data_IF_524551373874
#
_entry.id   IF_524551373874
#
_cell.length_a   1.000
_cell.length_b   1.000
_cell.length_c   1.000
_cell.angle_alpha   90.00
_cell.angle_beta   90.00
_cell.angle_gamma   90.00
#
_symmetry.space_group_name_H-M   'P 1'
#
loop_
_entity.id
_entity.type
_entity.pdbx_description
1 polymer ?
#
# COMPACT_ATOMS: atom_id res chain seq x y z
N UNK A 1 5.67 -7.77 19.45
CA UNK A 1 6.31 -8.28 18.50
C UNK A 1 7.44 -7.41 18.16
N UNK A 2 8.48 -8.03 17.89
CA UNK A 2 9.81 -7.59 17.59
C UNK A 2 10.71 -8.19 16.19
N UNK A 3 11.17 -7.58 15.49
CA UNK A 3 11.82 -8.46 14.57
C UNK A 3 13.51 -8.48 14.98
N UNK A 4 14.28 -9.34 14.13
CA UNK A 4 15.76 -9.12 14.11
C UNK A 4 16.21 -8.88 12.99
N UNK A 5 16.75 -7.27 12.78
CA UNK A 5 17.56 -6.69 11.21
C UNK A 5 16.52 -7.23 10.15
N UNK A 6 16.23 -7.81 9.72
CA UNK A 6 15.36 -7.66 7.54
C UNK A 6 14.51 -9.09 8.09
N UNK A 7 13.63 -8.96 9.42
CA UNK A 7 12.60 -9.85 9.20
C UNK A 7 11.59 -9.98 8.70
N UNK A 8 11.44 -11.06 7.55
CA UNK A 8 10.36 -10.30 6.67
C UNK A 8 9.31 -11.43 7.13
N UNK A 9 8.25 -11.48 6.73
CA UNK A 9 6.30 -12.07 6.65
C UNK A 9 6.09 -11.82 5.42
N UNK A 10 6.23 -12.72 4.27
CA UNK A 10 6.11 -13.25 3.45
C UNK A 10 4.36 -13.54 2.84
N UNK A 11 3.52 -13.12 2.30
CA UNK A 11 2.30 -13.67 1.15
C UNK A 11 3.06 -14.47 0.09
N UNK A 12 2.64 -15.51 -0.22
CA UNK A 12 2.53 -16.60 -1.27
C UNK A 12 1.32 -17.21 -1.50
N UNK A 13 1.60 -17.91 -3.11
CA UNK A 13 0.79 -18.68 -3.22
C UNK A 13 -1.13 -18.87 -3.51
N UNK A 14 -2.18 -19.89 -3.69
CA UNK A 14 -2.89 -19.72 -4.22
C UNK A 14 -4.17 -19.05 -3.13
N UNK A 15 -3.92 -18.70 -2.22
CA UNK A 15 -4.47 -17.90 -1.00
C UNK A 15 -4.51 -16.44 -1.48
N UNK A 16 -3.47 -16.07 -2.00
CA UNK A 16 -3.57 -14.70 -2.00
C UNK A 16 -4.02 -14.62 -3.48
N UNK A 17 -3.70 -15.58 -4.27
CA UNK A 17 -3.71 -14.98 -6.33
C UNK A 17 -4.71 -14.23 -6.83
N UNK A 18 -6.35 -14.92 -6.09
CA UNK A 18 -7.77 -14.30 -6.34
C UNK A 18 -7.92 -12.91 -6.36
N UNK A 19 -7.63 -11.91 -7.44
CA UNK A 19 -8.02 -10.47 -6.82
C UNK A 19 -9.47 -10.11 -6.93
N UNK A 20 -10.41 -11.47 -6.93
CA UNK A 20 -11.42 -10.61 -6.41
C UNK A 20 -12.07 -11.32 -5.19
N UNK A 21 -11.36 -12.01 -4.46
CA UNK A 21 -11.66 -12.62 -2.88
C UNK A 21 -9.98 -12.19 -2.27
N UNK A 22 -9.93 -10.85 -1.92
CA UNK A 22 -9.09 -10.48 -0.92
C UNK A 22 -8.91 -10.76 0.39
N UNK A 23 -7.64 -11.45 0.76
CA UNK A 23 -6.95 -12.61 1.57
C UNK A 23 -6.32 -11.40 2.48
N UNK A 24 -6.35 -11.15 3.94
CA UNK A 24 -5.20 -10.91 4.69
C UNK A 24 -4.26 -11.48 5.06
N UNK A 25 -3.32 -11.01 4.96
CA UNK A 25 -1.70 -12.54 5.17
C UNK A 25 -1.69 -11.71 6.63
N UNK A 26 -1.71 -10.59 7.49
CA UNK A 26 -1.59 -10.61 8.54
C UNK A 26 -2.80 -10.00 9.05
N UNK A 27 -3.61 -10.54 10.35
CA UNK A 27 -4.77 -9.86 10.74
C UNK A 27 -4.53 -9.60 11.55
N UNK A 28 -4.59 -8.32 12.31
CA UNK A 28 -4.32 -7.37 13.83
C UNK A 28 -5.52 -7.25 14.79
N UNK A 29 -5.91 -8.30 15.39
CA UNK A 29 -7.10 -8.38 16.47
C UNK A 29 -8.27 -8.84 15.48
N UNK A 30 -8.95 -8.66 16.02
CA UNK A 30 -10.82 -8.78 15.34
C UNK A 30 -11.69 -7.60 15.63
N UNK A 31 -12.40 -8.09 14.89
CA UNK A 31 -13.50 -6.52 14.73
C UNK A 31 -14.16 -6.53 16.10
N UNK A 32 -14.18 -5.19 16.98
CA UNK A 32 -14.37 -4.92 18.20
C UNK A 32 -13.61 -5.22 19.42
N UNK A 33 -12.22 -5.43 18.85
CA UNK A 33 -11.31 -5.70 20.16
C UNK A 33 -10.60 -5.27 20.63
N UNK A 34 -10.61 -4.84 21.44
CA UNK A 34 -9.74 -3.82 22.79
C UNK A 34 -8.85 -4.51 23.23
N UNK A 35 -7.73 -3.81 22.73
CA UNK A 35 -6.36 -4.19 23.99
C UNK A 35 -5.18 -3.66 23.22
N UNK A 36 -3.96 -4.11 23.47
CA UNK A 36 -2.29 -3.48 23.10
C UNK A 36 -1.82 -4.57 21.74
N UNK A 37 -1.33 -4.29 21.25
CA UNK A 37 -0.19 -4.90 20.62
C UNK A 37 0.76 -3.74 19.70
N UNK A 38 1.90 -4.18 19.95
CA UNK A 38 2.69 -3.78 19.55
C UNK A 38 4.14 -4.41 18.25
N UNK A 39 3.99 -4.01 17.63
CA UNK A 39 4.74 -4.04 16.25
C UNK A 39 6.56 -3.42 16.06
N UNK A 40 7.37 -4.38 15.76
CA UNK A 40 8.21 -3.14 15.36
C UNK A 40 9.57 -4.09 14.60
N UNK A 41 10.13 -3.25 13.79
CA UNK A 41 11.53 -4.10 13.02
C UNK A 41 10.52 -5.15 11.74
N UNK A 42 9.53 -5.03 11.53
CA UNK A 42 9.61 -5.65 10.67
C UNK A 42 8.99 -5.49 9.05
N UNK A 43 8.94 -6.19 8.30
CA UNK A 43 8.93 -6.19 6.71
C UNK A 43 8.33 -7.35 6.59
N UNK A 44 6.85 -6.51 5.58
CA UNK A 44 5.49 -7.43 4.80
C UNK A 44 5.59 -7.14 3.45
N UNK A 45 5.93 -8.37 2.96
CA UNK A 45 6.26 -8.64 1.89
C UNK A 45 5.02 -9.56 1.41
N UNK A 46 5.35 -9.71 -0.25
CA UNK A 46 4.89 -10.93 -1.13
C UNK A 46 5.86 -11.28 -2.01
N UNK A 47 5.46 -12.90 -2.07
CA UNK A 47 6.45 -13.47 -3.33
C UNK A 47 5.66 -13.82 -4.58
N UNK A 48 5.69 -13.45 -5.62
CA UNK A 48 5.03 -14.22 -7.37
C UNK A 48 4.04 -12.82 -7.01
N UNK A 49 3.32 -13.68 -8.19
CA UNK A 49 2.21 -12.57 -8.52
C UNK A 49 0.63 -13.45 -6.99
N UNK A 50 0.04 -12.12 -6.60
CA UNK A 50 -0.71 -12.42 -5.01
C UNK A 50 -1.58 -11.29 -5.39
N UNK A 51 -2.46 -10.96 -6.48
CA UNK A 51 -3.29 -10.20 -6.43
C UNK A 51 -4.55 -10.04 -5.78
N UNK A 52 -4.44 -11.11 -5.30
CA UNK A 52 -5.75 -10.86 -3.73
C UNK A 52 -5.25 -10.87 -2.41
N UNK A 53 -3.70 -10.50 -2.15
CA UNK A 53 -3.21 -10.21 -1.12
C UNK A 53 -3.68 -9.13 -1.05
N UNK A 54 -3.94 -9.00 0.48
CA UNK A 54 -3.94 -7.61 1.98
C UNK A 54 -3.08 -7.85 2.62
N UNK A 55 -2.28 -6.96 2.63
CA UNK A 55 -1.08 -7.52 3.64
C UNK A 55 -1.07 -7.22 5.49
N UNK A 56 -1.93 -6.21 5.74
CA UNK A 56 -1.95 -5.66 7.35
C UNK A 56 -3.37 -5.33 7.23
N UNK A 57 -4.60 -6.54 7.43
CA UNK A 57 -5.73 -5.62 8.30
C UNK A 57 -5.54 -5.83 9.59
N UNK A 58 -5.80 -4.63 9.97
CA UNK A 58 -5.88 -3.62 11.64
C UNK A 58 -7.56 -3.78 12.02
N UNK A 59 -7.40 -4.23 12.87
CA UNK A 59 -8.98 -4.48 13.49
C UNK A 59 -8.76 -4.46 14.68
N UNK A 60 -8.28 -4.16 15.53
CA UNK A 60 -8.26 -3.75 17.00
C UNK A 60 -8.36 -2.22 17.41
N UNK A 61 -9.03 -1.81 18.41
CA UNK A 61 -8.72 -0.74 18.98
C UNK A 61 -7.66 -0.79 20.06
N UNK A 62 -6.83 0.17 20.56
CA UNK A 62 -5.83 0.49 21.69
C UNK A 62 -6.95 0.43 23.15
N UNK A 63 -6.13 -0.07 23.96
CA UNK A 63 -6.64 -0.01 25.48
C UNK A 63 -6.34 1.63 25.80
N UNK A 64 -5.36 1.90 25.72
CA UNK A 64 -4.91 3.29 25.82
C UNK A 64 -4.04 3.93 24.66
N UNK A 65 -4.02 5.34 24.54
CA UNK A 65 -3.94 5.93 23.61
C UNK A 65 -1.98 5.59 23.20
N UNK A 66 -1.85 5.15 21.73
CA UNK A 66 -0.33 4.73 21.64
C UNK A 66 0.01 3.14 21.72
N UNK A 67 -1.01 2.44 22.61
CA UNK A 67 -0.58 0.65 23.23
C UNK A 67 -1.62 -0.03 22.10
N UNK A 68 -2.10 0.15 20.78
CA UNK A 68 -1.94 -0.36 19.67
C UNK A 68 -1.14 0.28 18.57
N UNK A 69 -0.12 -0.59 18.04
CA UNK A 69 0.70 0.79 17.31
C UNK A 69 2.14 -0.71 16.85
N UNK A 70 2.36 0.40 16.07
CA UNK A 70 3.47 -0.26 14.21
C UNK A 70 4.44 1.02 14.88
N UNK A 71 5.74 0.58 15.18
CA UNK A 71 7.43 1.25 14.77
C UNK A 71 8.00 0.39 13.80
N UNK A 72 8.92 1.40 12.95
CA UNK A 72 9.69 0.75 12.07
C UNK A 72 9.17 -1.20 11.38
N UNK A 73 8.05 -0.63 10.81
CA UNK A 73 7.35 -1.94 10.42
C UNK A 73 6.92 -1.08 8.79
N UNK A 74 7.55 -1.84 7.98
CA UNK A 74 6.83 -1.36 6.12
C UNK A 74 6.34 -2.62 5.63
N UNK A 75 5.38 -2.27 4.36
CA UNK A 75 5.37 -3.10 3.83
C UNK A 75 6.33 -2.58 2.01
N UNK A 76 6.87 -3.57 1.69
CA UNK A 76 7.45 -3.91 0.37
C UNK A 76 7.22 -4.74 -0.50
N UNK A 77 6.56 -4.32 -1.29
CA UNK A 77 6.27 -5.38 -2.55
C UNK A 77 7.20 -5.34 -3.64
N UNK A 78 7.87 -6.28 -4.02
CA UNK A 78 8.74 -6.54 -4.88
C UNK A 78 9.87 -5.60 -4.66
N UNK A 79 11.14 -5.95 -5.99
CA UNK A 79 12.20 -4.84 -5.87
C UNK A 79 13.06 -5.31 -5.02
N UNK A 80 13.45 -6.60 -4.64
CA UNK A 80 14.14 -7.05 -3.88
C UNK A 80 14.39 -8.74 -4.09
N UNK A 81 15.79 -9.43 -3.53
CA UNK A 81 15.85 -11.25 -3.99
C UNK A 81 14.74 -11.75 -3.22
N UNK A 82 14.36 -12.63 -4.08
CA UNK A 82 13.50 -13.86 -3.63
C UNK A 82 12.22 -13.53 -3.39
N UNK A 83 11.67 -12.06 -4.07
CA UNK A 83 10.24 -11.65 -4.03
C UNK A 83 9.93 -12.45 -5.55
N UNK A 84 10.24 -12.71 -6.58
CA UNK A 84 10.28 -13.44 -7.14
C UNK A 84 9.21 -11.76 -8.24
N UNK A 85 9.64 -11.23 -8.18
CA UNK A 85 8.94 -9.51 -8.40
C UNK A 85 9.96 -8.38 -8.91
N UNK A 86 11.47 -8.92 -9.72
CA UNK A 86 12.68 -8.14 -10.35
C UNK A 86 12.70 -7.46 -11.32
N UNK A 87 13.39 -6.71 -12.13
CA UNK A 87 13.31 -6.38 -13.48
C UNK A 87 13.22 -7.57 -14.70
N UNK A 88 13.78 -8.73 -13.25
CA UNK A 88 13.81 -10.33 -14.78
C UNK A 88 12.39 -10.64 -15.06
N UNK A 89 11.41 -10.68 -14.01
CA UNK A 89 9.89 -10.91 -13.99
C UNK A 89 9.25 -9.98 -14.47
N UNK A 90 9.18 -8.76 -14.39
CA UNK A 90 8.88 -7.24 -14.09
C UNK A 90 9.84 -6.06 -14.81
N UNK A 91 9.90 -6.35 -15.78
CA UNK A 91 10.74 -5.47 -16.29
C UNK A 91 9.49 -3.99 -16.58
N UNK A 92 10.30 -2.77 -16.34
CA UNK A 92 9.78 -1.28 -16.72
C UNK A 92 9.33 -1.69 -17.69
N UNK A 93 7.86 -1.28 -18.09
CA UNK A 93 6.67 -1.55 -19.30
C UNK A 93 6.61 0.60 -19.55
N UNK A 94 6.86 0.99 -20.66
CA UNK A 94 6.28 1.70 -20.71
C UNK A 94 4.69 1.92 -22.28
N UNK A 95 4.03 0.77 -21.96
CA UNK A 95 3.04 0.04 -22.73
C UNK A 95 2.44 -1.03 -22.19
N UNK A 96 1.46 -1.45 -22.29
CA UNK A 96 1.22 -2.74 -21.86
C UNK A 96 1.04 -2.91 -20.09
N UNK A 97 0.79 -3.74 -19.81
CA UNK A 97 0.98 -4.96 -19.05
C UNK A 97 1.67 -6.18 -18.13
N UNK A 98 2.89 -6.00 -17.23
CA UNK A 98 4.01 -6.82 -17.35
C UNK A 98 2.99 -8.11 -16.87
N UNK A 99 3.14 -9.26 -17.27
CA UNK A 99 2.34 -10.89 -16.74
C UNK A 99 2.80 -10.89 -15.96
N UNK A 100 2.18 -11.35 -14.97
CA UNK A 100 2.73 -11.77 -13.63
C UNK A 100 2.83 -11.07 -12.47
N UNK A 101 2.89 -9.59 -12.82
CA UNK A 101 3.20 -8.43 -11.38
C UNK A 101 2.15 -7.66 -10.89
N UNK A 102 1.04 -8.55 -10.86
CA UNK A 102 0.10 -8.18 -10.05
C UNK A 102 0.32 -8.70 -8.74
N UNK A 103 0.66 -7.93 -7.55
CA UNK A 103 1.66 -7.95 -6.53
C UNK A 103 0.11 -8.44 -4.91
N UNK A 104 -0.36 -7.02 -4.91
CA UNK A 104 -1.09 -7.57 -4.00
C UNK A 104 -2.91 -6.60 -3.97
N UNK A 105 -3.35 -6.60 -3.41
CA UNK A 105 -4.74 -5.98 -3.36
C UNK A 105 -4.92 -4.66 -2.53
N UNK A 106 -4.62 -4.86 -1.78
CA UNK A 106 -4.06 -3.40 -0.51
C UNK A 106 -2.75 -3.37 0.38
N UNK A 107 -2.20 -2.75 0.00
CA UNK A 107 -0.83 -3.21 1.47
C UNK A 107 -1.46 -3.14 2.41
N UNK A 108 -2.68 -2.26 3.34
CA UNK A 108 -2.45 -1.93 4.41
C UNK A 108 -3.97 -1.34 4.50
N UNK A 109 -5.05 -2.10 5.51
CA UNK A 109 -6.34 -1.46 5.70
C UNK A 109 -6.69 -1.30 7.57
N UNK A 110 -6.78 -0.05 7.50
CA UNK A 110 -7.45 0.63 9.33
C UNK A 110 -8.70 0.22 9.25
N UNK A 111 -9.64 -0.74 10.12
CA UNK A 111 -10.83 -0.70 9.58
C UNK A 111 -12.13 -0.11 10.36
N UNK A 112 -13.06 -0.24 10.39
CA UNK A 112 -13.93 0.65 10.95
C UNK A 112 -14.04 0.30 12.84
N UNK A 113 -13.88 1.03 13.90
CA UNK A 113 -13.64 1.09 14.95
C UNK A 113 -11.95 0.60 15.76
N UNK A 114 -11.11 0.31 14.74
CA UNK A 114 -9.92 0.37 14.91
C UNK A 114 -9.31 1.50 14.98
N UNK A 115 -8.01 1.45 15.83
CA UNK A 115 -7.38 2.51 16.38
C UNK A 115 -5.83 2.30 16.30
N UNK A 116 -4.84 2.71 16.44
CA UNK A 116 -3.49 2.91 16.62
C UNK A 116 -2.33 3.94 16.38
N UNK A 117 -1.79 3.85 16.79
CA UNK A 117 -0.26 4.81 16.33
C UNK A 117 0.81 4.00 15.23
N UNK A 118 1.00 4.86 14.00
CA UNK A 118 2.05 4.13 13.37
C UNK A 118 3.05 5.33 12.79
N UNK A 119 3.91 4.76 12.78
CA UNK A 119 5.52 5.75 13.38
C UNK A 119 6.15 5.07 12.46
N UNK A 120 6.87 5.95 11.26
CA UNK A 120 8.15 5.46 10.63
C UNK A 120 7.58 4.03 9.53
N UNK A 121 6.35 4.34 8.88
CA UNK A 121 5.65 2.95 8.10
C UNK A 121 5.96 3.61 6.90
N UNK A 122 6.60 2.50 6.08
CA UNK A 122 6.60 2.82 4.65
C UNK A 122 5.83 1.77 3.88
N UNK A 123 4.65 2.18 3.12
CA UNK A 123 4.08 1.35 2.25
C UNK A 123 4.72 1.31 0.61
N UNK A 124 5.56 0.37 0.29
CA UNK A 124 6.71 0.80 -1.03
C UNK A 124 5.98 -0.47 -2.15
N UNK A 125 5.41 0.01 -2.88
CA UNK A 125 5.36 -0.71 -4.45
C UNK A 125 6.70 -0.36 -5.12
N UNK A 126 7.65 -1.74 -5.07
CA UNK A 126 9.02 -1.15 -5.77
C UNK A 126 8.68 -0.51 -7.57
N UNK A 127 9.02 0.69 -7.70
CA UNK A 127 9.64 1.21 -8.90
C UNK A 127 11.21 0.78 -9.26
N UNK A 128 11.87 0.05 -8.44
CA UNK A 128 13.11 0.16 -8.55
C UNK A 128 13.77 -1.39 -7.99
N UNK A 129 14.77 -2.23 -8.86
CA UNK A 129 15.35 -3.62 -7.41
C UNK A 129 16.40 -2.45 -6.49
N UNK A 130 16.18 -2.57 -5.42
CA UNK A 130 16.46 -2.15 -4.37
C UNK A 130 17.83 -2.81 -3.83
N UNK A 131 17.71 -4.48 -4.40
CA UNK A 131 19.27 -4.90 -3.93
C UNK A 131 20.45 -4.80 -4.74
N UNK A 132 21.59 -4.75 -4.73
CA UNK A 132 22.99 -4.93 -5.94
C UNK A 132 22.81 -6.27 -6.36
N UNK A 133 22.64 -6.64 -7.55
CA UNK A 133 23.21 -7.65 -7.74
C UNK A 133 24.64 -8.13 -8.74
N UNK A 134 25.21 -6.95 -8.57
CA UNK A 134 26.63 -7.08 -8.24
C UNK A 134 27.49 -6.52 -7.22
N UNK A 135 28.02 -7.55 -6.60
CA UNK A 135 29.02 -7.57 -5.10
C UNK A 135 30.37 -6.80 -5.85
N UNK A 136 30.29 -6.80 -6.76
CA UNK A 136 32.07 -6.42 -7.12
C UNK A 136 32.29 -5.34 -7.61
N UNK A 137 31.12 -4.07 -8.12
CA UNK A 137 30.90 -3.50 -9.17
C UNK A 137 30.05 -2.39 -7.64
N UNK A 138 30.69 -1.54 -7.44
CA UNK A 138 30.24 -0.52 -6.39
C UNK A 138 28.74 0.65 -7.29
N UNK A 139 28.59 0.12 -8.54
CA UNK A 139 27.48 1.36 -9.55
C UNK A 139 26.93 0.42 -9.55
N UNK A 140 25.46 0.53 -8.39
CA UNK A 140 23.87 0.36 -8.78
C UNK A 140 23.24 1.42 -9.43
N UNK A 141 23.18 0.49 -10.16
CA UNK A 141 21.75 1.12 -11.52
C UNK A 141 20.51 1.73 -11.62
N UNK A 142 19.86 0.83 -9.70
CA UNK A 142 18.67 0.89 -9.39
C UNK A 142 17.61 0.64 -10.69
N UNK A 143 17.90 -0.65 -11.76
CA UNK A 143 16.89 -0.38 -12.17
C UNK A 143 15.72 -1.02 -12.40
N UNK A 144 14.85 0.28 -13.13
CA UNK A 144 13.65 0.40 -12.93
C UNK A 144 12.70 -1.29 -12.81
N UNK A 145 11.40 -1.31 -12.49
CA UNK A 145 10.65 -2.48 -13.28
C UNK A 145 9.35 -1.79 -12.98
N UNK A 146 8.30 -2.69 -13.56
CA UNK A 146 6.65 -2.23 -12.65
C UNK A 146 5.77 -3.76 -12.89
N UNK A 147 5.49 -3.61 -11.14
CA UNK A 147 5.01 -3.65 -10.83
C UNK A 147 3.53 -2.91 -9.79
N UNK A 148 2.23 -4.20 -9.95
CA UNK A 148 0.79 -3.90 -10.25
C UNK A 148 0.26 -3.99 -8.39
N UNK A 149 0.09 -2.98 -7.67
CA UNK A 149 -0.95 -3.07 -6.10
C UNK A 149 -2.24 -2.42 -6.25
N UNK A 150 -2.99 -2.74 -6.24
CA UNK A 150 -4.19 -2.14 -6.52
C UNK A 150 -4.32 -0.70 -5.31
N UNK A 151 -4.22 -1.05 -4.00
CA UNK A 151 -4.42 -0.04 -3.25
C UNK A 151 -2.74 0.55 -2.46
N UNK A 152 -2.99 1.69 -1.45
CA UNK A 152 -2.01 2.06 -0.55
C UNK A 152 -2.84 1.30 0.52
N UNK A 153 -2.77 2.73 1.29
CA UNK A 153 -3.40 2.93 2.64
C UNK A 153 -5.25 3.08 2.46
N UNK A 154 -5.95 2.23 3.12
CA UNK A 154 -7.70 2.57 3.64
C UNK A 154 -7.43 2.65 5.24
N UNK A 155 -8.26 3.76 5.01
CA UNK A 155 -8.74 3.88 6.52
C UNK A 155 -9.96 4.64 7.11
N UNK A 156 -10.33 3.38 7.66
CA UNK A 156 -11.84 3.77 8.11
C UNK A 156 -12.29 3.75 9.62
N UNK A 157 -11.10 3.92 10.42
CA UNK A 157 -11.20 4.33 11.43
C UNK A 157 -12.30 5.65 11.94
N UNK A 158 -12.23 5.62 12.73
CA UNK A 158 -12.83 6.60 13.71
C UNK A 158 -12.49 6.89 15.30
N UNK A 159 -11.54 6.73 15.35
CA UNK A 159 -10.90 6.07 16.82
C UNK A 159 -9.91 6.85 16.44
N UNK A 160 -9.42 7.48 17.61
CA UNK A 160 -8.26 7.98 17.48
C UNK A 160 -7.00 7.14 16.86
N UNK A 161 -6.40 8.27 15.69
CA UNK A 161 -5.48 7.27 15.14
C UNK A 161 -4.21 8.35 14.58
N UNK A 162 -3.34 7.78 14.36
CA UNK A 162 -1.74 8.47 14.39
C UNK A 162 -0.95 8.64 13.38
N UNK A 163 -0.49 8.91 12.46
CA UNK A 163 0.32 8.53 11.72
C UNK A 163 1.65 9.43 11.48
N UNK A 164 2.52 8.96 12.16
CA UNK A 164 3.83 9.76 12.27
C UNK A 164 4.79 9.12 11.03
N UNK A 165 5.47 10.35 10.25
CA UNK A 165 6.27 10.08 9.18
C UNK A 165 6.14 8.60 8.28
N UNK A 166 4.88 8.42 7.87
CA UNK A 166 4.40 8.05 6.79
C UNK A 166 4.17 7.49 5.34
N UNK A 167 4.62 6.86 4.78
CA UNK A 167 4.79 7.15 3.44
C UNK A 167 4.07 5.87 2.64
N UNK A 168 3.30 5.95 1.49
CA UNK A 168 2.74 4.84 0.58
C UNK A 168 2.93 5.60 -0.39
N UNK A 169 3.21 4.29 -1.74
CA UNK A 169 3.74 5.20 -2.97
C UNK A 169 3.46 3.87 -3.82
N UNK A 170 3.06 4.36 -5.22
CA UNK A 170 3.23 3.76 -6.38
C UNK A 170 2.04 2.75 -6.17
N UNK A 171 1.07 2.77 -5.69
CA UNK A 171 -0.53 2.16 -5.55
C UNK A 171 -1.10 2.62 -7.29
N UNK A 172 -1.38 1.60 -7.69
CA UNK A 172 -2.29 1.92 -9.10
C UNK A 172 -3.62 3.00 -8.74
N UNK A 173 -4.28 2.51 -7.87
CA UNK A 173 -5.40 3.54 -7.36
C UNK A 173 -5.10 4.58 -6.41
N UNK A 174 -4.70 4.45 -5.20
CA UNK A 174 -4.87 5.46 -4.48
C UNK A 174 -3.56 5.11 -3.16
N UNK A 175 -3.25 6.26 -3.10
CA UNK A 175 -1.60 5.57 -1.97
C UNK A 175 -2.61 6.07 -0.61
N UNK A 176 -3.39 7.35 -0.76
CA UNK A 176 -4.11 6.94 0.85
C UNK A 176 -5.87 7.24 0.67
N UNK A 177 -6.31 6.77 0.98
CA UNK A 177 -7.74 6.74 1.07
C UNK A 177 -8.54 7.04 2.89
N UNK A 178 -9.01 7.62 3.13
CA UNK A 178 -9.67 8.44 3.94
C UNK A 178 -11.39 8.08 3.87
N UNK A 179 -12.30 7.00 4.31
CA UNK A 179 -13.33 6.63 3.91
C UNK A 179 -14.29 6.43 5.02
N UNK A 180 -15.26 7.65 5.79
CA UNK A 180 -15.77 7.96 6.45
C UNK A 180 -15.12 7.58 7.78
N UNK A 181 -13.56 8.26 7.57
CA UNK A 181 -12.93 7.98 9.06
C UNK A 181 -13.23 9.57 9.76
N UNK A 182 -12.93 9.52 11.16
CA UNK A 182 -12.62 10.46 11.83
C UNK A 182 -11.57 10.56 13.25
N UNK A 183 -11.14 11.47 13.60
CA UNK A 183 -10.24 11.69 14.67
C UNK A 183 -8.90 10.48 14.12
N UNK A 184 -8.39 11.25 13.02
CA UNK A 184 -6.82 10.93 12.11
C UNK A 184 -5.78 12.64 12.15
N UNK A 185 -4.87 11.82 13.16
CA UNK A 185 -3.81 12.86 12.99
C UNK A 185 -2.42 12.18 12.15
N UNK A 186 -1.92 13.04 10.73
CA UNK A 186 -0.89 12.28 10.13
C UNK A 186 0.23 13.76 9.77
N UNK A 187 1.27 13.41 10.02
CA UNK A 187 2.49 14.55 10.19
C UNK A 187 3.69 13.64 10.09
N UNK A 188 4.67 13.70 8.89
CA UNK A 188 4.22 14.12 7.41
C UNK A 188 3.75 13.04 6.74
N UNK A 189 3.05 13.12 5.94
CA UNK A 189 2.67 12.05 4.85
C UNK A 189 3.26 12.04 3.45
N UNK A 190 3.92 11.26 2.85
CA UNK A 190 4.36 10.89 1.82
C UNK A 190 3.70 10.23 0.75
N UNK A 191 3.76 10.72 -0.46
CA UNK A 191 2.92 9.84 -1.59
C UNK A 191 4.11 10.14 -3.21
N UNK A 192 3.97 9.04 -4.22
CA UNK A 192 4.19 9.27 -5.43
C UNK A 192 3.50 8.23 -6.12
N UNK A 193 2.99 9.00 -7.11
CA UNK A 193 2.45 8.03 -8.59
C UNK A 193 3.51 6.69 -8.97
N UNK A 194 2.52 5.46 -9.51
CA UNK A 194 3.27 4.99 -9.93
C UNK A 194 4.05 5.35 -11.06
N UNK A 195 5.74 5.16 -12.02
CA UNK A 195 6.48 5.37 -12.72
C UNK A 195 5.17 5.33 -14.72
N UNK A 196 5.31 4.06 -14.06
CA UNK A 196 4.63 3.37 -15.30
C UNK A 196 3.32 4.49 -15.79
N UNK A 197 2.24 4.90 -15.35
CA UNK A 197 1.44 5.45 -15.22
C UNK A 197 1.74 6.68 -15.84
N UNK A 198 0.74 7.18 -16.94
CA UNK A 198 -0.70 6.45 -17.05
C UNK A 198 -0.53 5.17 -18.30
N UNK A 199 0.55 4.54 -18.12
CA UNK A 199 0.37 3.51 -19.22
C UNK A 199 1.02 1.86 -17.92
N UNK A 200 0.03 1.38 -17.95
CA UNK A 200 -1.47 1.40 -18.00
C UNK A 200 -2.74 2.74 -17.09
N UNK A 201 -3.61 3.13 -17.70
CA UNK A 201 -3.95 4.05 -16.89
C UNK A 201 -4.96 3.14 -15.55
N UNK A 202 -5.11 3.71 -14.48
CA UNK A 202 -5.98 3.04 -13.67
C UNK A 202 -7.53 2.83 -14.45
N UNK A 203 -8.43 2.05 -13.28
CA UNK A 203 -7.89 1.13 -12.57
C UNK A 203 -7.46 -0.38 -13.10
N UNK A 204 -6.63 -0.40 -13.95
CA UNK A 204 -5.81 -1.40 -15.00
C UNK A 204 -4.32 -1.36 -14.05
N UNK A 205 -4.20 -2.88 -14.02
CA UNK A 205 -4.80 -4.26 -14.29
C UNK A 205 -5.94 -5.01 -13.55
N UNK A 206 -6.47 -4.09 -12.29
CA UNK A 206 -7.26 -4.56 -11.07
C UNK A 206 -8.93 -3.92 -11.46
N UNK A 207 -8.98 -3.88 -12.72
CA UNK A 207 -10.35 -3.72 -13.12
C UNK A 207 -11.86 -4.72 -12.40
N UNK A 208 -11.61 -5.93 -12.27
CA UNK A 208 -12.53 -6.25 -11.99
C UNK A 208 -12.56 -6.38 -9.97
N UNK A 209 -11.30 -5.63 -9.45
CA UNK A 209 -11.50 -5.27 -8.09
C UNK A 209 -11.82 -4.16 -7.99
N UNK A 210 -11.82 -3.49 -8.73
CA UNK A 210 -12.96 -1.87 -8.31
C UNK A 210 -14.46 -2.01 -7.37
N UNK A 211 -13.80 -1.67 -6.42
CA UNK A 211 -15.64 -1.81 -5.75
C UNK A 211 -15.07 -2.73 -4.32
N UNK A 212 -14.43 -3.82 -4.56
CA UNK A 212 -13.88 -5.23 -3.53
C UNK A 212 -14.08 -4.10 -2.27
N UNK A 213 -13.70 -2.56 -2.20
CA UNK A 213 -12.81 -1.84 -0.98
C UNK A 213 -13.74 -1.03 -0.59
N UNK A 214 -14.93 -0.65 -0.09
CA UNK A 214 -15.28 0.61 0.72
C UNK A 214 -14.55 2.04 0.43
N UNK A 215 -15.29 3.10 -0.48
CA UNK A 215 -14.34 3.67 -0.48
C UNK A 215 -13.28 4.24 -1.56
N UNK A 216 -13.50 2.76 -2.84
CA UNK A 216 -12.48 3.21 -4.28
C UNK A 216 -13.52 4.34 -4.76
N UNK A 217 -12.58 4.78 -5.58
CA UNK A 217 -13.36 5.59 -7.08
C UNK A 217 -13.35 4.84 -7.92
N UNK A 218 -14.73 5.24 -8.11
CA UNK A 218 -15.94 4.27 -9.25
C UNK A 218 -15.25 3.77 -10.61
N UNK A 219 -14.21 4.58 -10.96
CA UNK A 219 -13.17 4.59 -11.85
C UNK A 219 -14.16 4.40 -13.45
N UNK A 220 -14.96 5.10 -13.42
CA UNK A 220 -16.11 4.94 -14.59
C UNK A 220 -15.11 5.60 -15.86
N UNK A 221 -14.12 6.44 -16.03
CA UNK A 221 -13.42 7.07 -17.07
C UNK A 221 -14.50 7.92 -17.84
N UNK A 222 -15.55 8.71 -17.32
CA UNK A 222 -16.28 9.24 -18.21
C UNK A 222 -15.75 10.72 -18.70
N UNK A 223 -15.97 10.61 -20.00
CA UNK A 223 -15.47 11.90 -20.93
C UNK A 223 -15.87 12.85 -19.95
N UNK A 224 -14.52 13.89 -19.84
CA UNK A 224 -14.74 15.15 -19.22
C UNK A 224 -15.30 14.85 -17.48
N UNK A 225 -15.08 14.14 -16.85
CA UNK A 225 -15.06 13.61 -15.74
C UNK A 225 -13.14 13.58 -14.82
N UNK A 226 -13.10 14.83 -14.35
CA UNK A 226 -12.00 14.92 -14.07
C UNK A 226 -11.10 13.83 -13.20
N UNK A 227 -12.40 14.08 -12.30
CA UNK A 227 -12.27 13.01 -11.06
C UNK A 227 -12.39 11.88 -10.83
N UNK A 228 -12.60 11.30 -12.08
CA UNK A 228 -13.00 9.58 -12.13
C UNK A 228 -11.81 9.06 -11.80
N UNK A 229 -10.46 9.66 -11.74
CA UNK A 229 -9.42 8.96 -11.06
C UNK A 229 -8.79 8.14 -12.14
N UNK A 230 -8.51 8.11 -13.68
CA UNK A 230 -8.67 7.29 -14.60
C UNK A 230 -7.46 7.60 -15.46
N UNK A 231 -6.57 8.79 -15.08
CA UNK A 231 -5.62 9.69 -15.44
C UNK A 231 -4.04 8.53 -14.57
N UNK A 232 -3.84 9.38 -13.26
CA UNK A 232 -3.33 8.74 -12.76
C UNK A 232 -3.78 8.51 -11.08
N UNK A 233 -2.77 7.84 -10.46
CA UNK A 233 -3.30 7.05 -8.97
C UNK A 233 -3.30 8.67 -8.11
N UNK A 234 -4.42 8.62 -7.17
CA UNK A 234 -4.66 9.88 -6.19
C UNK A 234 -3.67 9.49 -5.42
N UNK A 235 -3.21 10.57 -4.74
CA UNK A 235 -2.10 10.78 -3.71
C UNK A 235 -2.58 10.52 -2.41
N UNK A 236 -3.76 11.26 -2.31
CA UNK A 236 -5.05 11.67 -1.10
C UNK A 236 -6.30 11.54 -1.83
N UNK A 237 -7.10 10.76 -1.02
CA UNK A 237 -8.75 10.47 -1.53
C UNK A 237 -9.58 10.54 0.31
N UNK A 238 -10.63 11.35 -0.04
CA UNK A 238 -10.92 11.84 1.45
C UNK A 238 -12.47 11.74 1.06
N UNK A 239 -13.30 10.86 1.72
CA UNK A 239 -14.86 11.26 1.25
C UNK A 239 -15.57 10.61 2.71
N UNK A 240 -16.67 11.51 3.08
CA UNK A 240 -16.98 11.47 4.50
C UNK A 240 -16.36 11.70 5.72
N UNK A 241 -15.63 12.09 5.58
CA UNK A 241 -14.49 12.20 6.79
C UNK A 241 -15.24 13.61 7.74
N UNK A 242 -14.53 13.28 8.73
CA UNK A 242 -14.47 14.59 9.83
C UNK A 242 -12.97 14.51 11.06
N UNK A 243 -12.77 15.60 11.09
CA UNK A 243 -11.65 15.81 12.12
C UNK A 243 -10.33 14.88 11.30
N UNK A 244 -10.04 15.23 10.66
CA UNK A 244 -8.86 15.03 9.81
C UNK A 244 -7.69 15.57 9.69
N UNK A 245 -6.82 15.80 10.68
CA UNK A 245 -5.63 16.79 10.21
C UNK A 245 -4.30 16.13 9.80
N UNK A 246 -3.88 16.73 8.54
CA UNK A 246 -2.53 16.35 7.77
C UNK A 246 -1.87 17.52 8.36
N UNK A 247 -0.51 17.48 8.73
CA UNK A 247 0.47 18.62 9.07
C UNK A 247 1.13 18.13 8.56
N UNK A 248 1.17 18.27 7.24
CA UNK A 248 3.09 18.22 6.35
C UNK A 248 2.59 17.57 5.58
N UNK A 249 2.21 17.69 4.05
CA UNK A 249 2.33 16.32 2.74
C UNK A 249 3.10 16.47 1.85
N UNK A 250 3.66 15.74 1.59
CA UNK A 250 4.61 15.49 0.09
C UNK A 250 4.69 14.97 -0.88
N UNK A 251 3.57 14.95 -2.01
CA UNK A 251 2.61 14.78 -2.71
C UNK A 251 3.57 14.45 -4.20
N UNK A 252 4.20 13.72 -4.62
CA UNK A 252 4.70 13.74 -6.19
C UNK A 252 3.99 12.95 -7.40
N UNK A 253 4.34 13.58 -8.32
CA UNK A 253 3.99 13.10 -9.19
C UNK A 253 5.46 13.22 -10.54
N UNK A 254 5.89 12.17 -10.63
CA UNK A 254 7.24 12.62 -11.56
C UNK A 254 7.08 12.18 -12.52
N UNK A 255 6.30 11.23 -12.88
CA UNK A 255 6.58 10.71 -14.28
C UNK A 255 5.44 10.60 -15.16
N UNK A 256 5.65 10.41 -16.55
CA UNK A 256 4.52 10.24 -17.21
C UNK A 256 4.48 9.73 -18.73
N UNK A 257 4.15 8.57 -18.86
CA UNK A 257 4.61 8.03 -20.06
C UNK A 257 3.81 7.57 -21.56
#
# INVERSE_FOLDING_TARGET
MVGETWSQIVAQGPAFSDESKPTPMLRVGRPGQVGNVEMQDLIFTTKGPTAGAVLIEWNMAADAKGSAALWDCHVRIGGATGTDLTPTECPALASGIAPGCNAASLMMHIKPGASGYFENMWLWVADHLIDDPDLEDANNTMVQNSIYVARGLLIESTEPTWLYGTASEHAIMYQYNFHNAASVFAAMIQTESPYYQPTPNPPAPFTSSVGLFPGDPDYSCAVGDEFSGCDESWAVVMRGCEDIVIAGAGLYSWFST
#
